data_IF_475559212865
#
_entry.id   IF_475559212865
#
_cell.length_a   1.000
_cell.length_b   1.000
_cell.length_c   1.000
_cell.angle_alpha   90.00
_cell.angle_beta   90.00
_cell.angle_gamma   90.00
#
_symmetry.space_group_name_H-M   'P 1'
#
loop_
_entity.id
_entity.type
_entity.pdbx_description
1 polymer ?
#
# COMPACT_ATOMS: atom_id res chain seq x y z
N UNK A 1 17.42 25.90 -0.33
CA UNK A 1 16.70 25.84 -0.80
C UNK A 1 15.91 24.55 -0.06
N UNK A 2 14.70 24.75 0.76
CA UNK A 2 15.10 23.11 1.75
C UNK A 2 13.29 22.58 1.44
N UNK A 3 13.49 21.93 0.39
CA UNK A 3 12.36 21.39 0.02
C UNK A 3 11.75 20.71 1.51
N UNK A 4 10.70 20.73 2.06
CA UNK A 4 10.01 20.07 3.16
C UNK A 4 9.23 18.79 2.24
N UNK A 5 9.94 17.88 2.71
CA UNK A 5 9.66 16.51 2.23
C UNK A 5 8.37 16.57 2.85
N UNK A 6 7.45 16.36 2.08
CA UNK A 6 6.10 16.27 2.37
C UNK A 6 5.80 14.43 2.21
N UNK A 7 5.59 13.84 3.63
CA UNK A 7 5.20 12.67 3.39
C UNK A 7 4.04 12.40 2.24
N UNK A 8 3.99 10.81 2.09
CA UNK A 8 2.85 10.65 1.32
C UNK A 8 1.29 11.36 1.61
N UNK A 9 1.25 12.16 1.05
CA UNK A 9 -0.41 12.40 1.26
C UNK A 9 -1.48 11.61 1.23
N UNK A 10 -2.10 11.48 2.30
CA UNK A 10 -3.67 10.28 2.49
C UNK A 10 -4.61 10.78 1.32
N UNK A 11 -4.95 9.27 0.76
CA UNK A 11 -5.73 9.77 -0.61
C UNK A 11 -7.02 9.65 0.02
N UNK A 12 -8.24 10.24 -0.56
CA UNK A 12 -9.53 10.72 -0.32
C UNK A 12 -10.43 9.47 -0.62
N UNK A 13 -11.38 8.59 -0.50
CA UNK A 13 -11.95 7.63 -0.58
C UNK A 13 -13.04 8.37 -1.63
N UNK A 14 -13.58 9.82 -1.13
CA UNK A 14 -14.50 10.14 -1.60
C UNK A 14 -14.30 11.55 -1.99
N UNK A 15 -15.41 12.05 -3.02
CA UNK A 15 -14.91 13.75 -2.64
C UNK A 15 -15.49 14.41 -1.37
N UNK A 16 -14.59 15.40 -1.25
CA UNK A 16 -15.04 16.53 -0.03
C UNK A 16 -16.02 17.26 -0.77
N UNK A 17 -16.97 17.28 0.31
CA UNK A 17 -18.28 18.32 0.01
C UNK A 17 -17.21 19.23 0.72
N UNK A 18 -17.56 20.65 -0.35
CA UNK A 18 -16.96 22.20 0.08
C UNK A 18 -18.02 22.75 -0.63
N UNK A 19 -18.26 24.17 -0.09
CA UNK A 19 -19.16 25.13 -0.11
C UNK A 19 -18.09 25.58 -1.61
N UNK A 20 -18.95 25.97 -2.58
CA UNK A 20 -18.55 26.79 -3.59
C UNK A 20 -19.80 27.89 -4.17
N UNK A 21 -19.70 28.67 -4.83
CA UNK A 21 -20.12 29.19 -5.49
C UNK A 21 -21.10 28.85 -6.65
N UNK A 22 -22.15 29.09 -7.23
CA UNK A 22 -22.95 28.65 -8.53
C UNK A 22 -23.74 29.71 -8.47
N UNK A 23 -23.46 30.71 -9.07
CA UNK A 23 -24.45 32.23 -9.42
C UNK A 23 -24.65 32.68 -8.24
N UNK A 24 -25.63 33.65 -7.36
CA UNK A 24 -25.41 34.24 -6.39
C UNK A 24 -25.72 33.24 -5.44
N UNK A 25 -25.41 31.95 -5.49
CA UNK A 25 -26.22 30.69 -4.07
C UNK A 25 -24.93 30.18 -3.83
N UNK A 26 -24.90 29.82 -2.74
CA UNK A 26 -23.51 28.82 -2.44
C UNK A 26 -23.98 27.34 -2.92
N UNK A 27 -23.23 26.42 -3.24
CA UNK A 27 -23.71 24.97 -3.26
C UNK A 27 -23.01 24.38 -2.95
N UNK A 28 -22.87 22.73 -2.68
CA UNK A 28 -21.64 22.08 -2.61
C UNK A 28 -21.28 21.58 -3.45
N UNK A 29 -20.13 20.57 -3.57
CA UNK A 29 -19.45 20.29 -4.50
C UNK A 29 -20.43 18.98 -5.35
N UNK A 30 -21.19 18.30 -4.72
CA UNK A 30 -22.34 17.38 -5.07
C UNK A 30 -23.33 18.11 -5.94
N UNK A 31 -23.16 19.46 -5.79
CA UNK A 31 -24.35 19.66 -6.13
C UNK A 31 -25.98 20.38 -5.90
N UNK A 32 -25.86 19.79 -4.71
CA UNK A 32 -27.16 20.21 -4.03
C UNK A 32 -26.90 21.72 -3.38
N UNK A 33 -27.62 22.56 -2.46
CA UNK A 33 -27.85 23.68 -1.57
C UNK A 33 -26.56 23.62 -0.42
N UNK A 34 -25.58 24.29 -0.16
CA UNK A 34 -24.98 24.12 0.57
C UNK A 34 -25.70 24.00 1.94
N UNK A 35 -26.57 24.41 2.34
CA UNK A 35 -27.60 24.84 3.94
C UNK A 35 -28.41 23.34 3.69
N UNK A 36 -28.51 22.43 2.68
CA UNK A 36 -29.29 21.18 2.64
C UNK A 36 -28.85 19.86 2.52
N UNK A 37 -27.33 19.90 1.66
CA UNK A 37 -26.42 18.64 1.73
C UNK A 37 -26.11 18.12 3.44
N UNK A 38 -26.75 17.00 3.62
CA UNK A 38 -26.58 16.03 4.91
C UNK A 38 -25.05 15.76 5.07
N UNK A 39 -23.83 15.31 4.06
CA UNK A 39 -23.11 14.88 3.68
C UNK A 39 -21.87 16.20 3.78
N UNK A 40 -22.63 17.19 4.23
CA UNK A 40 -21.71 18.57 4.22
C UNK A 40 -20.66 18.56 5.59
N UNK A 41 -20.67 18.23 6.15
CA UNK A 41 -19.62 18.05 7.43
C UNK A 41 -19.50 16.80 7.74
N UNK A 42 -19.58 15.64 6.67
CA UNK A 42 -19.04 14.57 6.47
C UNK A 42 -17.82 13.85 6.42
N UNK A 43 -16.82 13.69 7.34
CA UNK A 43 -15.46 13.53 7.19
C UNK A 43 -15.36 12.38 6.11
N UNK A 44 -14.62 12.74 4.98
CA UNK A 44 -14.30 11.79 4.20
C UNK A 44 -12.86 10.99 4.52
N UNK A 45 -13.51 9.44 4.58
CA UNK A 45 -12.31 8.39 5.10
C UNK A 45 -11.42 8.53 3.81
N UNK A 46 -10.11 8.20 4.67
CA UNK A 46 -8.71 8.66 3.76
C UNK A 46 -7.94 7.30 4.36
N UNK A 47 -7.26 6.57 2.90
CA UNK A 47 -6.22 5.89 2.98
C UNK A 47 -4.86 6.03 3.03
N UNK A 48 -4.18 5.66 3.51
CA UNK A 48 -2.50 5.90 3.98
C UNK A 48 -2.14 5.78 2.12
N UNK A 49 -1.50 6.70 1.59
CA UNK A 49 -0.83 6.76 0.54
C UNK A 49 0.37 5.60 0.28
N UNK A 50 0.76 4.46 -0.58
CA UNK A 50 1.82 3.92 -0.94
C UNK A 50 2.59 5.30 -0.75
N UNK A 51 3.74 4.71 0.33
CA UNK A 51 5.62 5.13 0.00
C UNK A 51 5.98 4.83 -1.47
N UNK A 52 6.07 6.26 -2.00
CA UNK A 52 7.02 6.50 -2.92
C UNK A 52 8.13 5.51 -2.98
N UNK A 53 9.11 5.32 -1.62
CA UNK A 53 10.57 4.98 -1.58
C UNK A 53 9.93 3.08 -1.45
N UNK A 54 9.25 2.52 -1.44
CA UNK A 54 9.18 1.52 -1.69
C UNK A 54 8.66 0.80 -3.34
N UNK A 55 8.37 1.78 -4.26
CA UNK A 55 8.34 1.72 -5.47
C UNK A 55 9.32 1.46 -6.00
N UNK A 56 10.44 2.46 -5.88
CA UNK A 56 11.83 2.57 -6.64
C UNK A 56 13.56 1.74 -5.71
N UNK A 57 12.53 1.11 -4.81
CA UNK A 57 13.55 -0.09 -3.88
C UNK A 57 13.66 -0.84 -5.49
N UNK A 58 15.02 -1.14 -5.57
CA UNK A 58 15.91 -2.10 -6.31
C UNK A 58 15.89 -3.37 -5.68
N UNK A 59 16.00 -4.52 -6.35
CA UNK A 59 15.41 -6.13 -5.91
C UNK A 59 15.96 -6.34 -5.01
N UNK A 60 18.01 -5.91 -4.67
CA UNK A 60 18.64 -6.36 -4.70
C UNK A 60 18.73 -5.50 -3.26
N UNK A 61 17.96 -4.66 -2.66
CA UNK A 61 17.53 -3.85 -1.49
C UNK A 61 16.61 -4.91 -0.61
N UNK A 62 15.85 -5.75 -1.04
CA UNK A 62 15.17 -6.35 -0.22
C UNK A 62 15.72 -7.21 0.43
N UNK A 63 14.94 -7.73 2.13
CA UNK A 63 15.94 -8.30 2.46
C UNK A 63 16.10 -10.17 2.02
N UNK A 64 17.50 -10.66 2.45
CA UNK A 64 17.96 -11.64 2.09
C UNK A 64 17.23 -12.53 2.90
N UNK A 65 15.82 -13.09 2.38
CA UNK A 65 15.83 -14.55 3.05
C UNK A 65 16.61 -15.55 2.85
N UNK A 66 17.76 -16.26 3.78
CA UNK A 66 17.79 -16.78 3.83
C UNK A 66 16.53 -18.00 4.08
N UNK A 67 16.63 -19.04 3.23
CA UNK A 67 15.44 -20.41 3.04
C UNK A 67 16.35 -21.77 3.48
N UNK A 68 16.86 -21.76 4.74
CA UNK A 68 17.74 -22.81 5.24
C UNK A 68 16.77 -23.93 4.94
N UNK A 69 16.53 -24.70 3.62
CA UNK A 69 15.92 -25.64 3.42
C UNK A 69 16.96 -27.34 3.41
N UNK A 70 17.85 -27.07 3.99
CA UNK A 70 18.78 -27.66 4.14
C UNK A 70 18.51 -28.36 5.39
N UNK A 71 18.42 -29.94 5.50
CA UNK A 71 18.22 -30.78 6.43
C UNK A 71 17.00 -30.88 6.81
N UNK A 72 15.70 -30.90 6.57
CA UNK A 72 14.30 -31.08 7.01
C UNK A 72 14.81 -32.34 7.79
N UNK A 73 13.72 -32.40 9.20
CA UNK A 73 14.47 -33.52 10.19
C UNK A 73 13.57 -34.35 9.34
N UNK A 74 14.15 -35.75 8.62
CA UNK A 74 13.47 -36.70 8.09
C UNK A 74 13.49 -37.08 6.85
N UNK A 75 13.67 -35.67 6.14
CA UNK A 75 13.86 -35.73 4.37
C UNK A 75 15.50 -35.46 3.74
N UNK A 76 15.53 -36.62 3.53
CA UNK A 76 17.04 -37.32 2.90
C UNK A 76 17.05 -36.25 1.81
N UNK A 77 17.84 -35.41 1.80
CA UNK A 77 18.72 -34.49 0.77
C UNK A 77 18.84 -35.40 -0.59
N UNK A 78 18.86 -35.29 -2.37
CA UNK A 78 18.86 -36.31 -2.91
C UNK A 78 20.59 -36.77 -3.17
N UNK A 79 21.34 -36.01 -2.41
CA UNK A 79 23.13 -36.47 -2.34
C UNK A 79 22.92 -37.48 -1.19
N UNK A 80 22.43 -37.13 -0.19
CA UNK A 80 22.05 -37.89 0.57
C UNK A 80 21.54 -39.74 0.41
N UNK A 81 19.95 -39.23 -0.57
CA UNK A 81 19.52 -40.61 -0.80
C UNK A 81 20.52 -41.62 -1.80
N UNK A 82 21.13 -40.63 -2.69
CA UNK A 82 22.20 -41.93 -3.72
C UNK A 82 22.96 -42.00 -2.85
N UNK A 83 23.66 -41.71 -1.51
CA UNK A 83 24.45 -42.37 -0.65
C UNK A 83 24.01 -43.29 0.16
N UNK A 84 22.41 -43.26 0.60
CA UNK A 84 22.17 -44.47 1.40
C UNK A 84 21.97 -45.72 0.23
N UNK A 85 21.85 -45.26 -1.06
CA UNK A 85 21.35 -45.98 -2.05
C UNK A 85 22.65 -46.57 -2.20
N UNK A 86 24.03 -46.43 -1.86
CA UNK A 86 24.88 -47.16 -2.24
C UNK A 86 25.85 -46.74 -3.64
N UNK A 87 24.94 -45.54 -4.32
CA UNK A 87 25.93 -44.88 -5.35
C UNK A 87 25.23 -44.99 -6.09
N UNK A 88 23.59 -45.79 -6.18
CA UNK A 88 22.47 -45.52 -7.07
C UNK A 88 21.18 -45.00 -7.17
N UNK A 89 20.43 -44.56 -8.10
CA UNK A 89 19.22 -44.04 -7.89
C UNK A 89 17.61 -45.06 -7.62
#
# INVERSE_FOLDING_TARGET
MRWLNRGPQPIPLAPRHRRVWRGLRPRCSCGQRWRSCPDRHATVPVVAAPDPRRRNRPAWADATVANPQVGRAGRLTPAQTWRANGGRW
#
